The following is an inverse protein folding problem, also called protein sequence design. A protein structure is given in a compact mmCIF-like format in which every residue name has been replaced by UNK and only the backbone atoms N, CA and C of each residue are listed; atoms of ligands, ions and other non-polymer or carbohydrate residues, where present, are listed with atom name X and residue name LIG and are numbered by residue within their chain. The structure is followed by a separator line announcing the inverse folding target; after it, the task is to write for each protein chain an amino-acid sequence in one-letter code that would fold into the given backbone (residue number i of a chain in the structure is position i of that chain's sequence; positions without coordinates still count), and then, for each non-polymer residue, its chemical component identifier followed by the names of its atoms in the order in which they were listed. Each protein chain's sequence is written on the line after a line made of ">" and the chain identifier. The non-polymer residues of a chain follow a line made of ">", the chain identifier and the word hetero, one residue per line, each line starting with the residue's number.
data_IF_021919774016
#
_entry.id   IF_021919774016
#
_cell.length_a   1.000
_cell.length_b   1.000
_cell.length_c   1.000
_cell.angle_alpha   90.00
_cell.angle_beta   90.00
_cell.angle_gamma   90.00
#
_symmetry.space_group_name_H-M   'P 1'
#
loop_
_entity.id
_entity.type
_entity.pdbx_description
1 polymer ?
#
# COMPACT_ATOMS: atom_id res chain seq x y z
N UNK A 1 5.89 -7.79 8.60
CA UNK A 1 4.38 -8.49 9.50
C UNK A 1 3.86 -8.76 7.69
N UNK A 2 3.20 -9.96 7.48
CA UNK A 2 3.09 -10.51 5.95
C UNK A 2 1.77 -9.77 5.49
N UNK A 3 1.14 -9.57 4.50
CA UNK A 3 -0.24 -9.50 3.84
C UNK A 3 -1.21 -9.47 4.66
N UNK A 4 -1.48 -10.68 5.05
CA UNK A 4 -2.79 -10.84 5.81
C UNK A 4 -2.93 -10.23 7.55
N UNK A 5 -1.56 -10.03 8.07
CA UNK A 5 -1.57 -9.47 9.57
C UNK A 5 -1.85 -7.53 9.07
N UNK A 6 -0.89 -7.02 7.69
CA UNK A 6 -1.27 -5.72 6.82
C UNK A 6 -2.82 -5.48 6.90
N UNK A 7 -3.65 -6.35 6.12
CA UNK A 7 -5.51 -6.21 6.33
C UNK A 7 -5.66 -6.01 7.29
N UNK A 8 -5.77 -7.35 8.41
CA UNK A 8 -6.15 -6.66 9.91
C UNK A 8 -6.03 -5.41 10.31
N UNK A 9 -4.63 -4.81 10.03
CA UNK A 9 -4.43 -4.17 11.08
C UNK A 9 -4.96 -2.37 10.20
N UNK A 10 -5.04 -2.55 8.83
CA UNK A 10 -5.88 -1.81 7.89
C UNK A 10 -7.27 -1.29 8.64
N UNK A 11 -7.90 -2.59 8.27
CA UNK A 11 -9.10 -2.53 8.98
C UNK A 11 -9.64 -2.19 10.41
N UNK A 12 -8.40 -2.44 11.37
CA UNK A 12 -8.67 -1.45 12.85
C UNK A 12 -8.05 0.09 12.90
N UNK A 13 -7.75 0.09 11.45
CA UNK A 13 -7.27 1.86 11.44
C UNK A 13 -8.37 2.71 11.14
N UNK A 14 -9.00 1.76 10.53
CA UNK A 14 -10.20 2.34 9.51
C UNK A 14 -9.89 2.88 8.15
N UNK A 15 -8.85 2.24 7.78
CA UNK A 15 -8.18 2.38 6.19
C UNK A 15 -9.19 1.74 5.74
N UNK A 16 -9.86 2.55 4.37
CA UNK A 16 -10.57 2.12 3.38
C UNK A 16 -9.76 0.97 2.25
N UNK A 17 -10.41 -0.18 2.15
CA UNK A 17 -10.14 -1.22 0.77
C UNK A 17 -9.47 -0.34 -0.37
N UNK A 18 -10.42 0.66 -0.98
CA UNK A 18 -10.10 1.70 -2.04
C UNK A 18 -8.78 2.63 -1.98
N UNK A 19 -8.34 2.50 -0.80
CA UNK A 19 -7.12 3.02 -0.65
C UNK A 19 -5.72 2.51 -0.96
N UNK A 20 -5.71 1.30 -0.91
CA UNK A 20 -4.37 0.62 -0.73
C UNK A 20 -5.06 -0.64 -2.48
N UNK A 21 -3.61 -1.58 -2.35
CA UNK A 21 -4.20 -2.58 -2.98
C UNK A 21 -2.52 -3.74 -2.71
N UNK A 22 -3.33 -5.08 -2.19
CA UNK A 22 -2.47 -6.18 -2.18
C UNK A 22 -1.66 -6.74 -2.79
N UNK A 23 -1.76 -6.72 -4.12
CA UNK A 23 -2.08 -7.56 -5.29
C UNK A 23 -2.90 -8.27 -5.41
N UNK A 24 -4.06 -8.33 -4.93
CA UNK A 24 -5.42 -8.87 -5.03
C UNK A 24 -5.97 -8.58 -5.58
N UNK A 25 -5.98 -7.35 -6.93
CA UNK A 25 -7.01 -6.57 -7.25
C UNK A 25 -6.35 -6.12 -8.53
N UNK A 26 -7.13 -5.79 -9.51
CA UNK A 26 -6.30 -4.89 -10.42
C UNK A 26 -6.07 -3.41 -9.75
N UNK A 27 -4.70 -3.06 -10.56
CA UNK A 27 -4.09 -1.36 -10.09
C UNK A 27 -5.08 -0.59 -10.48
N UNK A 28 -5.66 0.05 -9.66
CA UNK A 28 -6.59 1.35 -9.64
C UNK A 28 -5.61 2.85 -9.46
N UNK A 29 -6.46 4.10 -10.08
CA UNK A 29 -5.52 5.16 -9.64
C UNK A 29 -5.32 5.45 -8.43
N UNK A 30 -4.35 6.50 -8.49
CA UNK A 30 -4.01 7.23 -7.23
C UNK A 30 -4.18 6.35 -5.81
N UNK A 31 -3.87 4.99 -6.40
CA UNK A 31 -3.73 4.10 -4.53
C UNK A 31 -2.44 3.99 -4.37
N UNK A 32 -1.76 3.56 -3.31
CA UNK A 32 -0.78 2.78 -2.67
C UNK A 32 -0.85 1.28 -2.94
N UNK A 33 0.04 0.92 -3.41
CA UNK A 33 -0.17 -1.10 -3.26
C UNK A 33 1.39 -1.58 -3.45
N UNK A 34 1.06 -2.98 -3.03
CA UNK A 34 2.03 -3.89 -3.14
C UNK A 34 2.02 -4.86 -4.52
N UNK A 35 2.92 -5.01 -5.16
CA UNK A 35 3.35 -5.94 -6.17
C UNK A 35 4.29 -6.52 -5.99
N UNK A 36 3.69 -7.89 -6.23
CA UNK A 36 5.27 -9.12 -6.22
C UNK A 36 5.49 -9.01 -7.93
N UNK A 37 6.53 -9.26 -7.91
CA UNK A 37 7.53 -9.55 -9.25
C UNK A 37 8.67 -10.41 -8.70
N UNK A 38 8.22 -12.13 -9.37
CA UNK A 38 9.14 -12.96 -9.36
C UNK A 38 9.76 -13.29 -7.79
N UNK A 39 10.77 -12.75 -7.17
CA UNK A 39 11.06 -13.17 -5.72
C UNK A 39 11.29 -11.70 -4.84
N UNK A 40 10.58 -10.43 -5.77
CA UNK A 40 10.53 -9.00 -5.31
C UNK A 40 9.38 -8.64 -4.84
N UNK A 41 9.84 -7.47 -3.75
CA UNK A 41 8.31 -7.15 -3.36
C UNK A 41 8.64 -5.79 -3.27
N UNK A 42 7.52 -5.07 -4.53
CA UNK A 42 7.73 -3.52 -4.79
C UNK A 42 6.55 -2.88 -4.42
N UNK A 43 6.69 -1.18 -3.46
CA UNK A 43 5.54 -1.08 -2.89
C UNK A 43 5.69 0.31 -4.32
N UNK A 44 4.28 0.40 -3.98
CA UNK A 44 4.30 1.97 -5.57
C UNK A 44 2.82 2.28 -4.83
N UNK A 45 2.84 3.82 -5.72
CA UNK A 45 2.05 4.88 -5.95
C UNK A 45 1.32 4.69 -7.42
N UNK A 46 0.30 4.07 -7.52
CA UNK A 46 -0.54 5.20 -8.79
C UNK A 46 -0.70 6.17 -9.44
N UNK A 47 -0.76 6.28 -10.41
CA UNK A 47 -0.82 7.59 -11.01
C UNK A 47 -2.16 7.87 -11.79
N UNK A 48 -2.68 8.79 -12.00
CA UNK A 48 -4.04 9.23 -13.00
C UNK A 48 -3.49 9.09 -14.51
N UNK A 49 -3.87 8.22 -15.28
CA UNK A 49 -4.17 7.55 -16.32
C UNK A 49 -2.91 6.35 -16.27
N UNK A 50 -3.09 5.48 -15.24
CA UNK A 50 -2.30 4.41 -15.45
C UNK A 50 -0.44 4.60 -15.18
N UNK A 51 -0.31 4.97 -14.91
CA UNK A 51 1.02 5.65 -14.62
C UNK A 51 1.59 4.89 -13.20
N UNK A 52 2.66 4.20 -13.11
CA UNK A 52 2.93 3.89 -11.66
C UNK A 52 4.43 4.33 -11.10
N UNK A 53 4.50 4.60 -9.98
CA UNK A 53 6.03 5.13 -9.25
C UNK A 53 6.27 3.99 -8.44
N UNK A 54 7.18 3.74 -8.36
CA UNK A 54 7.82 2.41 -7.20
C UNK A 54 8.45 3.19 -6.13
N UNK A 55 7.94 3.02 -5.03
CA UNK A 55 8.42 3.79 -3.92
C UNK A 55 9.57 3.33 -3.72
N UNK A 56 9.57 1.94 -3.24
CA UNK A 56 10.73 1.13 -2.65
C UNK A 56 10.47 -0.61 -3.05
N UNK A 57 11.66 -1.20 -2.66
CA UNK A 57 11.64 -2.45 -3.67
C UNK A 57 12.70 -3.67 -2.36
N UNK A 58 12.02 -4.72 -1.79
CA UNK A 58 12.22 -5.59 -0.96
C UNK A 58 12.51 -6.84 -1.40
N UNK A 59 13.39 -7.63 -1.03
CA UNK A 59 13.68 -9.08 -1.07
C UNK A 59 12.73 -9.74 -0.28
N UNK A 60 11.60 -9.21 0.86
CA UNK A 60 10.94 -10.24 1.62
C UNK A 60 9.91 -9.17 2.10
N UNK A 61 8.50 -10.00 2.06
CA UNK A 61 7.42 -9.29 1.90
C UNK A 61 7.27 -8.16 3.39
N UNK A 62 7.95 -8.89 4.34
CA UNK A 62 7.69 -7.92 5.48
C UNK A 62 7.87 -6.16 5.48
N UNK A 63 9.04 -6.26 4.69
CA UNK A 63 9.27 -4.95 4.91
C UNK A 63 8.39 -4.30 4.01
N UNK A 64 7.64 -4.82 2.80
CA UNK A 64 7.46 -3.93 2.02
C UNK A 64 5.59 -3.37 2.33
N UNK A 65 5.27 -4.81 3.61
CA UNK A 65 4.13 -4.26 4.17
C UNK A 65 4.52 -3.46 5.16
N UNK A 66 5.20 -3.50 5.65
CA UNK A 66 5.99 -2.19 7.16
C UNK A 66 5.75 -0.74 5.94
N UNK A 67 6.62 -1.01 4.65
CA UNK A 67 6.41 0.42 4.33
C UNK A 67 5.39 0.78 3.92
N UNK A 68 4.59 0.18 3.50
CA UNK A 68 2.70 0.76 2.84
C UNK A 68 1.93 1.07 4.36
N UNK A 69 1.99 0.06 5.35
CA UNK A 69 1.74 0.62 6.26
C UNK A 69 1.77 1.66 6.94
N UNK A 70 3.21 2.48 6.87
CA UNK A 70 3.41 3.25 7.11
C UNK A 70 3.18 4.74 6.50
N UNK A 71 2.95 4.53 5.21
CA UNK A 71 2.77 5.45 4.13
C UNK A 71 1.24 5.52 4.51
N UNK A 72 0.38 4.37 4.58
CA UNK A 72 -0.88 4.88 4.50
C UNK A 72 -1.29 5.54 5.91
N UNK A 73 -0.60 4.87 6.87
CA UNK A 73 -1.24 5.80 8.34
C UNK A 73 -0.62 7.32 8.23
N UNK A 74 0.62 7.31 7.60
CA UNK A 74 0.65 9.27 7.01
C UNK A 74 -0.29 10.05 5.91
N UNK A 75 -1.01 8.91 5.07
CA UNK A 75 -2.13 9.66 3.99
C UNK A 75 -3.24 9.88 5.36
N UNK A 76 -3.71 8.84 6.20
CA UNK A 76 -4.92 9.06 7.21
C UNK A 76 -4.79 10.15 8.02
N UNK A 77 -3.18 10.35 8.56
CA UNK A 77 -3.22 11.45 9.57
C UNK A 77 -3.18 13.04 8.83
N UNK A 78 -2.70 13.06 7.53
CA UNK A 78 -2.80 14.17 7.35
C UNK A 78 -4.07 14.41 6.72
N UNK A 79 -5.04 13.54 6.19
CA UNK A 79 -6.32 13.99 5.83
C UNK A 79 -6.68 15.06 7.38
N UNK A 80 -6.99 13.67 8.45
CA UNK A 80 -7.69 14.20 9.72
C UNK A 80 -7.29 15.29 10.03
N UNK A 81 -5.98 15.96 9.83
CA UNK A 81 -5.48 17.11 10.25
C UNK A 81 -6.21 18.14 8.81
N UNK A 82 -6.66 18.04 8.19
CA UNK A 82 -7.43 19.10 6.85
C UNK A 82 -8.88 19.06 6.95
N UNK A 83 -9.21 17.91 8.29
CA UNK A 83 -11.00 18.21 8.34
C UNK A 83 -11.08 19.16 9.79
#
# INVERSE_FOLDING_TARGET
>A
MNISELKTRLNELGIEEHEYNLGDKSIGELELGILKEEKVWKVYQSLERGGMNIIDTFENENDACELILKYLIMRKNRRERRK
#
